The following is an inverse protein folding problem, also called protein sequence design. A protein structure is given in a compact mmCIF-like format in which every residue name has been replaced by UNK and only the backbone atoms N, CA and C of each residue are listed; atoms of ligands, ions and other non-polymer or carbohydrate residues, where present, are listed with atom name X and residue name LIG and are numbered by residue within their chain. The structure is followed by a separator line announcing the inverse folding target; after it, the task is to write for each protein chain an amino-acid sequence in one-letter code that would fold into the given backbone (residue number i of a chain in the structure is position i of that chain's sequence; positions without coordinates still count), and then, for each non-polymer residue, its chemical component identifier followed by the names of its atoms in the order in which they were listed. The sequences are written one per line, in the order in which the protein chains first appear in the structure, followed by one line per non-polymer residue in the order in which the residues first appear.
data_IF_687147744317
#
_entry.id   IF_687147744317
#
_cell.length_a   1.000
_cell.length_b   1.000
_cell.length_c   1.000
_cell.angle_alpha   90.00
_cell.angle_beta   90.00
_cell.angle_gamma   90.00
#
_symmetry.space_group_name_H-M   'P 1'
#
loop_
_entity.id
_entity.type
_entity.pdbx_description
1 polymer ?
#
# COMPACT_ATOMS: atom_id res chain seq x y z
N UNK A 1 -33.72 48.71 32.78
CA UNK A 1 -34.03 47.76 32.35
C UNK A 1 -33.12 47.90 31.28
N UNK A 2 -32.23 46.51 31.37
CA UNK A 2 -31.36 46.02 30.23
C UNK A 2 -31.28 44.25 30.10
N UNK A 3 -32.13 44.20 28.92
CA UNK A 3 -32.37 42.77 28.70
C UNK A 3 -30.84 42.50 27.54
N UNK A 4 -30.66 40.94 28.30
CA UNK A 4 -29.52 40.40 27.64
C UNK A 4 -29.90 39.51 26.25
N UNK A 5 -29.89 39.59 25.15
CA UNK A 5 -30.35 38.51 23.78
C UNK A 5 -29.34 37.59 24.37
N UNK A 6 -29.66 36.12 24.69
CA UNK A 6 -28.34 35.20 24.46
C UNK A 6 -28.81 34.57 22.90
N UNK A 7 -28.27 34.24 22.06
CA UNK A 7 -28.14 33.76 20.93
C UNK A 7 -27.85 32.36 21.10
N UNK A 8 -28.75 31.44 20.83
CA UNK A 8 -27.94 29.74 21.14
C UNK A 8 -27.54 29.17 19.73
N UNK A 9 -26.29 29.12 20.01
CA UNK A 9 -25.37 28.15 18.52
C UNK A 9 -26.20 27.00 18.54
N UNK A 10 -27.06 26.87 17.71
CA UNK A 10 -27.08 24.84 17.41
C UNK A 10 -25.72 24.60 16.57
N UNK A 11 -25.00 23.52 17.09
CA UNK A 11 -24.08 22.62 16.12
C UNK A 11 -24.78 21.67 15.98
N UNK A 12 -24.47 21.58 14.59
CA UNK A 12 -25.11 20.69 13.97
C UNK A 12 -24.01 19.45 13.70
N UNK A 13 -24.38 18.17 14.55
CA UNK A 13 -23.59 17.22 14.26
C UNK A 13 -24.08 16.36 12.95
N UNK A 14 -23.19 16.71 12.23
CA UNK A 14 -23.20 15.53 10.80
C UNK A 14 -23.06 14.34 10.97
N UNK A 15 -23.20 13.51 10.90
CA UNK A 15 -23.00 12.10 10.77
C UNK A 15 -21.92 11.91 9.39
N UNK A 16 -20.75 12.38 9.72
CA UNK A 16 -19.74 11.82 9.09
C UNK A 16 -20.02 10.12 8.02
N UNK A 17 -20.49 10.03 6.77
CA UNK A 17 -20.45 8.62 6.50
C UNK A 17 -19.28 8.02 6.56
N UNK A 18 -19.18 6.93 7.52
CA UNK A 18 -18.21 6.10 7.66
C UNK A 18 -18.26 5.45 6.13
N UNK A 19 -16.92 5.97 5.44
CA UNK A 19 -16.48 5.80 4.06
C UNK A 19 -16.28 3.97 4.17
N UNK A 20 -16.55 3.18 3.30
CA UNK A 20 -16.51 1.58 3.32
C UNK A 20 -14.93 1.18 3.47
N UNK A 21 -14.45 0.84 4.80
CA UNK A 21 -13.12 0.42 4.47
C UNK A 21 -12.68 -1.18 3.74
N UNK A 22 -12.30 -0.63 3.26
CA UNK A 22 -11.69 -1.12 2.10
C UNK A 22 -10.82 -2.91 2.56
N UNK A 23 -11.69 -3.89 2.21
CA UNK A 23 -11.44 -4.93 2.77
C UNK A 23 -10.15 -5.67 3.08
N UNK A 24 -10.03 -5.76 4.58
CA UNK A 24 -8.44 -6.71 4.93
C UNK A 24 -8.79 -8.48 3.96
N UNK A 25 -7.66 -8.85 3.15
CA UNK A 25 -7.71 -9.52 2.13
C UNK A 25 -6.16 -10.01 2.09
N UNK A 26 -5.72 -11.48 2.45
CA UNK A 26 -4.91 -12.24 2.08
C UNK A 26 -3.76 -11.43 1.27
N UNK A 27 -2.74 -11.17 0.92
CA UNK A 27 -2.03 -10.47 0.10
C UNK A 27 -0.62 -11.74 -0.07
N UNK A 28 -0.24 -11.77 0.97
CA UNK A 28 1.20 -12.63 1.27
C UNK A 28 0.82 -14.26 1.50
N UNK A 29 1.71 -15.42 1.36
CA UNK A 29 2.62 -16.02 1.84
C UNK A 29 3.45 -16.01 2.03
N UNK A 30 4.60 -16.68 2.73
CA UNK A 30 5.84 -16.95 2.76
C UNK A 30 5.91 -18.12 3.98
N UNK A 31 6.33 -19.07 3.15
CA UNK A 31 5.99 -20.81 3.44
C UNK A 31 7.53 -21.53 3.20
N UNK A 32 7.68 -22.27 4.61
CA UNK A 32 9.05 -23.01 4.66
C UNK A 32 8.58 -24.74 5.06
N UNK A 33 9.44 -25.11 4.92
CA UNK A 33 9.48 -26.91 5.03
C UNK A 33 11.19 -27.73 5.36
N UNK A 34 11.55 -28.38 5.97
CA UNK A 34 12.51 -29.32 6.49
C UNK A 34 13.13 -30.22 5.63
N UNK A 35 11.94 -31.18 5.78
CA UNK A 35 11.88 -32.61 4.78
C UNK A 35 10.81 -32.93 3.67
N UNK A 36 11.30 -32.89 2.32
CA UNK A 36 12.61 -32.05 2.06
C UNK A 36 12.47 -30.36 2.54
N UNK A 37 14.06 -30.10 2.43
CA UNK A 37 14.11 -28.66 2.51
C UNK A 37 13.68 -27.53 1.03
N UNK A 38 12.40 -26.41 1.62
CA UNK A 38 11.73 -25.81 0.78
C UNK A 38 10.91 -24.85 0.97
N UNK A 39 10.82 -23.77 0.79
CA UNK A 39 10.17 -22.76 0.66
C UNK A 39 9.24 -21.96 -0.99
N UNK A 40 8.03 -21.05 -0.52
CA UNK A 40 7.57 -20.90 -0.99
C UNK A 40 6.82 -19.84 -0.67
N UNK A 41 7.42 -18.37 -1.91
CA UNK A 41 6.62 -17.24 -1.98
C UNK A 41 5.24 -16.84 -2.91
N UNK A 42 4.43 -16.20 -2.12
CA UNK A 42 3.11 -16.63 -2.94
C UNK A 42 2.89 -15.16 -2.75
N UNK A 43 1.89 -14.42 -3.84
CA UNK A 43 1.79 -13.43 -3.94
C UNK A 43 0.35 -13.22 -4.56
N UNK A 44 -0.54 -12.50 -4.94
CA UNK A 44 -1.89 -12.93 -5.20
C UNK A 44 -2.28 -13.48 -6.97
N UNK A 45 -1.20 -13.68 -7.71
CA UNK A 45 -0.84 -14.28 -8.88
C UNK A 45 0.33 -14.86 -9.01
N UNK A 46 1.03 -14.99 -8.50
CA UNK A 46 2.63 -16.05 -8.65
C UNK A 46 3.17 -16.45 -7.33
N UNK A 47 3.31 -17.73 -7.30
CA UNK A 47 4.50 -18.17 -6.41
C UNK A 47 6.03 -18.42 -6.82
N UNK A 48 7.03 -18.38 -6.29
CA UNK A 48 8.68 -18.36 -6.13
C UNK A 48 8.67 -19.17 -5.15
N UNK A 49 8.50 -20.57 -5.58
CA UNK A 49 8.77 -21.59 -5.45
C UNK A 49 10.49 -21.88 -4.86
N UNK A 50 11.51 -22.54 -4.16
CA UNK A 50 12.81 -23.22 -4.44
C UNK A 50 12.55 -24.70 -3.41
N UNK A 51 13.67 -25.27 -3.59
CA UNK A 51 14.34 -26.75 -2.82
C UNK A 51 13.92 -28.07 -3.95
N UNK A 52 12.46 -28.64 -3.35
CA UNK A 52 12.87 -29.29 -3.96
C UNK A 52 12.82 -29.90 -5.39
N UNK A 53 12.35 -28.85 -6.09
CA UNK A 53 12.70 -29.49 -7.62
C UNK A 53 13.17 -28.07 -8.08
N UNK A 54 14.23 -27.65 -7.13
CA UNK A 54 14.76 -26.20 -7.89
C UNK A 54 14.26 -25.17 -7.82
N UNK A 55 14.18 -24.06 -7.76
CA UNK A 55 13.60 -22.72 -7.74
C UNK A 55 13.22 -22.31 -9.68
N UNK A 56 11.71 -22.48 -9.25
CA UNK A 56 10.63 -21.96 -9.99
C UNK A 56 9.87 -21.11 -9.98
N UNK A 57 9.34 -20.39 -11.06
CA UNK A 57 8.35 -19.54 -10.53
C UNK A 57 6.93 -20.32 -11.47
N UNK A 58 5.84 -20.03 -10.45
CA UNK A 58 4.59 -20.66 -10.64
C UNK A 58 3.35 -19.69 -10.55
N UNK A 59 2.57 -19.57 -11.74
CA UNK A 59 1.38 -18.78 -11.92
C UNK A 59 0.01 -19.11 -11.22
N UNK A 60 -0.54 -18.59 -10.65
CA UNK A 60 -1.63 -19.25 -10.06
C UNK A 60 -2.41 -18.01 -9.14
N UNK A 61 -3.40 -18.45 -8.11
CA UNK A 61 -4.17 -17.03 -7.41
C UNK A 61 -4.32 -17.39 -6.19
N UNK A 62 -3.98 -16.40 -5.12
CA UNK A 62 -3.89 -16.63 -3.69
C UNK A 62 -5.33 -16.21 -3.41
N UNK A 63 -6.04 -17.09 -2.54
CA UNK A 63 -7.04 -16.50 -1.97
C UNK A 63 -7.54 -17.08 -0.29
N UNK A 64 -8.65 -16.95 -0.39
CA UNK A 64 -9.33 -17.68 1.28
C UNK A 64 -10.18 -18.54 0.87
N UNK A 65 -10.26 -20.09 1.42
CA UNK A 65 -11.68 -20.95 1.10
C UNK A 65 -12.30 -21.10 2.50
N UNK A 66 -13.28 -21.27 3.06
CA UNK A 66 -14.15 -21.69 3.82
C UNK A 66 -14.51 -20.73 5.30
N UNK A 67 -15.02 -21.72 6.05
CA UNK A 67 -14.69 -21.24 7.69
C UNK A 67 -13.96 -22.17 8.21
N UNK A 68 -13.00 -21.99 9.53
CA UNK A 68 -12.31 -21.30 9.40
C UNK A 68 -11.40 -21.21 8.15
N UNK A 69 -11.24 -19.48 7.66
CA UNK A 69 -10.16 -19.54 6.21
C UNK A 69 -9.13 -20.49 6.16
N UNK A 70 -9.05 -21.05 4.80
CA UNK A 70 -7.77 -21.23 4.45
C UNK A 70 -7.07 -20.61 3.63
N UNK A 71 -6.26 -19.99 3.65
CA UNK A 71 -5.05 -19.61 2.57
C UNK A 71 -5.09 -20.79 1.62
N UNK A 72 -5.19 -20.10 0.49
CA UNK A 72 -5.30 -21.13 -0.66
C UNK A 72 -3.97 -20.65 -1.82
N UNK A 73 -3.11 -21.01 -2.56
CA UNK A 73 -2.82 -20.59 -3.59
C UNK A 73 -2.77 -21.58 -4.66
N UNK A 74 -3.83 -21.56 -5.33
CA UNK A 74 -4.26 -22.01 -6.51
C UNK A 74 -3.39 -22.48 -8.19
N UNK A 75 -2.72 -22.82 -8.43
CA UNK A 75 -1.48 -23.27 -9.55
C UNK A 75 -1.45 -24.12 -10.06
N UNK A 76 -1.11 -24.29 -11.22
CA UNK A 76 -0.98 -25.49 -12.61
C UNK A 76 0.11 -26.68 -11.90
N UNK A 77 0.81 -26.18 -11.20
CA UNK A 77 1.50 -27.00 -11.37
C UNK A 77 2.17 -26.87 -9.93
N UNK A 78 1.81 -26.05 -8.82
CA UNK A 78 1.64 -25.66 -7.48
C UNK A 78 0.88 -25.44 -6.82
N UNK A 79 -0.07 -26.24 -5.96
CA UNK A 79 -0.80 -26.01 -4.58
C UNK A 79 -0.28 -25.62 -3.87
N UNK A 80 -0.82 -24.88 -2.92
CA UNK A 80 -0.09 -24.55 -1.51
C UNK A 80 -1.60 -23.87 -0.41
N UNK A 81 -1.43 -25.05 0.41
CA UNK A 81 -2.24 -24.88 1.20
C UNK A 81 -2.08 -24.29 2.73
N UNK A 82 -2.67 -23.05 3.46
CA UNK A 82 -2.26 -23.22 4.40
C UNK A 82 -3.24 -22.68 5.49
N UNK A 83 -3.10 -23.06 7.01
CA UNK A 83 -4.27 -23.10 7.98
C UNK A 83 -3.83 -22.23 8.96
N UNK A 84 -4.78 -21.44 9.71
CA UNK A 84 -4.48 -20.76 10.62
C UNK A 84 -3.96 -20.97 12.15
N UNK A 85 -3.08 -21.53 12.14
CA UNK A 85 -2.21 -22.37 13.38
C UNK A 85 -1.05 -22.40 13.89
N UNK A 86 -0.44 -21.81 14.86
CA UNK A 86 0.35 -21.67 15.21
C UNK A 86 1.35 -23.09 14.79
N UNK A 87 2.84 -22.61 13.87
CA UNK A 87 3.70 -23.86 13.53
C UNK A 87 5.17 -23.53 14.09
N UNK A 88 5.97 -24.05 14.45
CA UNK A 88 7.14 -23.55 14.71
C UNK A 88 8.59 -23.89 13.76
N UNK A 89 9.21 -23.72 12.91
CA UNK A 89 10.66 -24.56 12.06
C UNK A 89 11.31 -23.83 12.45
N UNK A 90 12.67 -24.71 12.76
CA UNK A 90 14.37 -24.00 12.89
C UNK A 90 14.23 -23.05 13.92
N UNK A 91 12.95 -22.87 15.27
CA UNK A 91 13.39 -22.60 16.42
C UNK A 91 11.83 -20.87 15.97
N UNK A 92 12.13 -20.43 14.74
CA UNK A 92 11.37 -19.73 14.32
C UNK A 92 9.75 -20.09 14.36
N UNK A 93 8.62 -18.64 15.03
CA UNK A 93 7.58 -19.30 15.66
C UNK A 93 6.58 -18.78 13.99
N UNK A 94 5.58 -19.35 13.31
CA UNK A 94 4.72 -19.33 12.09
C UNK A 94 3.38 -19.18 12.36
N UNK A 95 2.61 -18.51 11.83
CA UNK A 95 1.02 -18.00 12.59
C UNK A 95 -0.33 -19.21 11.27
N UNK A 96 0.82 -20.23 10.24
CA UNK A 96 0.23 -21.28 9.58
C UNK A 96 0.38 -22.28 9.44
N UNK A 97 -0.09 -23.05 9.55
CA UNK A 97 0.58 -24.96 9.28
C UNK A 97 0.25 -24.67 7.89
N UNK A 98 0.99 -25.64 6.84
CA UNK A 98 1.19 -25.57 5.74
C UNK A 98 1.10 -27.27 5.11
N UNK A 99 0.60 -27.05 3.55
CA UNK A 99 0.95 -28.20 2.79
C UNK A 99 1.02 -27.76 1.46
N UNK A 100 1.96 -28.36 0.57
CA UNK A 100 2.30 -27.90 -0.64
C UNK A 100 2.02 -29.10 -1.26
N UNK A 101 1.63 -28.99 -2.50
CA UNK A 101 1.17 -30.15 -3.49
C UNK A 101 1.78 -29.54 -4.71
N UNK A 102 2.93 -30.53 -5.71
CA UNK A 102 3.63 -29.91 -7.17
C UNK A 102 2.71 -30.86 -7.86
N UNK A 103 2.69 -30.38 -9.23
CA UNK A 103 2.03 -30.79 -10.26
C UNK A 103 2.79 -32.76 -10.59
N UNK A 104 3.74 -33.18 -10.09
CA UNK A 104 4.22 -34.66 -10.04
C UNK A 104 3.75 -35.04 -8.93
N UNK A 105 2.76 -34.63 -7.97
CA UNK A 105 2.47 -35.49 -6.84
C UNK A 105 3.28 -35.35 -5.55
N UNK A 106 4.56 -34.31 -5.46
CA UNK A 106 5.28 -34.43 -4.74
C UNK A 106 4.48 -33.34 -3.61
N UNK A 107 4.56 -33.70 -2.02
CA UNK A 107 3.95 -33.31 -1.28
C UNK A 107 4.97 -32.86 -0.16
N UNK A 108 4.40 -31.87 0.51
CA UNK A 108 5.60 -31.40 1.90
C UNK A 108 4.68 -30.80 2.41
N UNK A 109 4.94 -31.00 4.15
CA UNK A 109 4.29 -30.21 5.16
C UNK A 109 5.28 -28.97 5.46
N UNK A 110 4.96 -27.89 6.08
CA UNK A 110 5.92 -26.70 6.32
C UNK A 110 5.18 -25.69 6.97
N UNK A 111 5.96 -24.98 7.50
CA UNK A 111 5.19 -23.64 8.32
C UNK A 111 5.02 -21.92 7.41
N UNK A 112 4.03 -21.48 7.51
CA UNK A 112 3.72 -20.07 6.76
C UNK A 112 3.56 -18.90 7.67
N UNK A 113 3.90 -17.53 7.07
CA UNK A 113 3.60 -16.37 7.51
C UNK A 113 2.40 -15.63 6.88
N UNK A 114 1.61 -15.39 6.90
CA UNK A 114 0.38 -14.94 6.30
C UNK A 114 0.59 -13.33 6.90
N UNK A 115 0.62 -12.44 5.31
CA UNK A 115 0.12 -11.04 5.33
C UNK A 115 -0.69 -10.85 5.06
N UNK A 116 -1.56 -10.14 6.07
CA UNK A 116 -2.85 -9.69 5.37
C UNK A 116 -2.88 -8.05 5.39
N UNK A 117 -3.76 -7.81 3.88
CA UNK A 117 -3.71 -5.87 3.82
C UNK A 117 -4.51 -5.46 3.25
N UNK A 118 -4.46 -4.35 3.08
CA UNK A 118 -5.27 -3.72 2.36
C UNK A 118 -5.95 -4.12 0.76
N UNK A 119 -6.77 -4.29 0.26
CA UNK A 119 -7.31 -4.54 -1.43
C UNK A 119 -6.89 -3.48 -1.65
N UNK A 120 -5.89 -3.33 -2.44
CA UNK A 120 -6.08 -2.44 -3.27
C UNK A 120 -6.58 -1.97 -4.52
N UNK A 121 -7.15 -3.09 -5.19
CA UNK A 121 -7.80 -3.55 -6.35
C UNK A 121 -9.77 -2.93 -6.13
N UNK A 122 -9.92 -3.21 -4.81
CA UNK A 122 -11.16 -2.90 -3.80
C UNK A 122 -11.41 -1.34 -3.43
N UNK A 123 -10.29 -0.49 -3.68
CA UNK A 123 -9.58 0.84 -2.88
C UNK A 123 -10.88 1.54 -3.96
N UNK A 124 -11.41 2.64 -3.30
CA UNK A 124 -12.31 3.68 -3.64
C UNK A 124 -11.36 4.55 -4.49
N UNK A 125 -12.16 5.00 -5.44
CA UNK A 125 -11.82 6.63 -6.34
C UNK A 125 -11.65 7.40 -4.95
N UNK A 126 -10.40 8.50 -5.00
CA UNK A 126 -10.35 9.80 -3.94
C UNK A 126 -11.20 10.17 -4.43
N UNK A 127 -11.85 11.00 -3.70
CA UNK A 127 -12.92 12.40 -3.66
C UNK A 127 -11.73 13.75 -3.37
N UNK A 128 -11.48 14.02 -4.87
CA UNK A 128 -10.48 15.22 -4.53
C UNK A 128 -11.13 16.29 -4.24
N UNK A 129 -12.09 16.86 -4.72
CA UNK A 129 -13.15 18.15 -4.31
C UNK A 129 -13.60 17.84 -2.84
N UNK A 130 -13.68 16.70 -2.28
CA UNK A 130 -14.54 16.83 -0.87
C UNK A 130 -13.68 16.80 0.00
N UNK A 131 -12.42 17.21 -0.07
CA UNK A 131 -11.15 17.03 0.76
C UNK A 131 -11.15 18.26 1.76
N UNK A 132 -10.67 18.05 2.82
CA UNK A 132 -10.07 19.40 3.50
C UNK A 132 -9.17 20.16 3.09
N UNK A 133 -8.84 21.84 3.07
CA UNK A 133 -8.28 22.27 2.67
C UNK A 133 -6.78 22.32 2.66
N UNK A 134 -6.67 21.90 4.29
CA UNK A 134 -4.98 21.44 4.63
C UNK A 134 -4.95 19.85 4.51
N UNK A 135 -5.42 19.07 3.38
CA UNK A 135 -5.28 17.83 2.39
C UNK A 135 -4.63 18.13 1.94
N UNK A 136 -3.15 18.22 1.37
CA UNK A 136 -2.77 18.42 -0.26
C UNK A 136 -2.96 17.82 -0.93
N UNK A 137 -3.95 16.19 -0.49
CA UNK A 137 -4.02 15.18 -2.06
C UNK A 137 -5.27 15.98 -2.96
N UNK A 138 -6.08 16.71 -2.58
CA UNK A 138 -7.12 17.68 -3.46
C UNK A 138 -6.59 18.48 -4.32
N UNK A 139 -5.02 18.50 -4.42
CA UNK A 139 -4.53 19.02 -5.30
C UNK A 139 -3.60 18.18 -6.45
N UNK A 140 -3.64 16.91 -6.23
CA UNK A 140 -3.36 15.97 -6.84
C UNK A 140 -2.98 15.74 -8.23
N UNK A 141 -4.42 15.85 -8.90
CA UNK A 141 -4.56 15.94 -10.12
C UNK A 141 -4.08 17.26 -11.04
N UNK A 142 -4.14 18.66 -10.26
CA UNK A 142 -3.15 19.82 -10.33
C UNK A 142 -1.65 19.21 -10.90
N UNK A 143 -0.96 18.52 -9.57
CA UNK A 143 0.33 18.64 -9.51
C UNK A 143 0.52 17.33 -10.29
N UNK A 144 -0.12 16.56 -11.03
CA UNK A 144 0.15 15.20 -11.22
C UNK A 144 1.45 15.05 -11.98
N UNK A 145 1.32 16.16 -13.29
CA UNK A 145 2.59 16.75 -14.22
C UNK A 145 4.15 16.60 -13.28
N UNK A 146 3.92 17.18 -11.59
CA UNK A 146 5.12 17.01 -11.37
C UNK A 146 5.61 15.92 -9.97
N UNK A 147 4.29 15.30 -9.55
CA UNK A 147 4.39 13.96 -8.83
C UNK A 147 5.03 12.71 -10.28
N UNK A 148 4.40 12.88 -10.92
CA UNK A 148 5.03 11.69 -12.60
C UNK A 148 6.60 11.93 -12.32
N UNK A 149 7.14 13.06 -12.85
CA UNK A 149 8.62 13.52 -13.16
C UNK A 149 8.79 13.40 -11.98
N UNK A 150 9.09 14.14 -10.96
CA UNK A 150 9.52 13.53 -9.52
C UNK A 150 9.57 12.25 -8.92
N UNK A 151 8.68 11.67 -9.17
CA UNK A 151 8.57 9.89 -9.01
C UNK A 151 10.12 9.14 -9.63
N UNK A 152 10.12 9.41 -11.24
CA UNK A 152 10.10 8.73 -12.23
C UNK A 152 11.58 9.30 -12.63
N UNK A 153 11.97 10.55 -12.77
CA UNK A 153 12.97 10.96 -13.46
C UNK A 153 13.50 11.90 -11.77
N UNK A 154 13.29 11.83 -10.94
CA UNK A 154 14.31 12.75 -9.91
C UNK A 154 15.31 12.21 -9.54
N UNK A 155 15.63 11.47 -10.30
CA UNK A 155 17.16 10.49 -9.71
C UNK A 155 17.34 9.55 -8.49
N UNK A 156 15.78 9.58 -7.75
CA UNK A 156 15.71 8.95 -5.80
C UNK A 156 14.88 8.04 -6.07
N UNK A 157 15.38 6.49 -5.71
CA UNK A 157 14.22 5.41 -5.72
C UNK A 157 13.36 5.74 -4.65
N UNK A 158 12.18 6.47 -5.22
CA UNK A 158 11.22 6.85 -4.80
C UNK A 158 9.94 6.01 -4.20
N UNK A 159 10.02 5.84 -2.51
CA UNK A 159 8.89 4.88 -2.21
C UNK A 159 7.47 5.19 -2.25
N UNK A 160 7.19 6.28 -1.79
CA UNK A 160 6.21 6.98 -1.98
C UNK A 160 6.52 8.45 -1.52
N UNK A 161 5.50 9.54 -2.07
CA UNK A 161 5.53 11.41 -1.63
C UNK A 161 4.41 11.61 -0.46
N UNK A 162 5.39 12.01 0.51
CA UNK A 162 5.05 12.04 1.26
C UNK A 162 3.85 13.58 1.76
N UNK A 163 4.12 14.53 0.70
CA UNK A 163 3.23 15.67 0.13
C UNK A 163 3.65 16.24 -0.70
N UNK A 164 2.89 17.43 -1.48
CA UNK A 164 3.07 18.16 -2.37
C UNK A 164 2.09 19.01 -2.42
N UNK A 165 2.78 20.29 -2.74
CA UNK A 165 2.32 21.61 -2.56
C UNK A 165 2.61 22.60 -4.04
N UNK A 166 2.06 23.38 -4.43
CA UNK A 166 2.32 24.65 -5.20
C UNK A 166 3.21 25.81 -4.92
N UNK A 167 4.23 26.46 -5.42
CA UNK A 167 4.98 26.99 -5.09
C UNK A 167 4.70 28.27 -5.93
N UNK A 168 5.36 29.64 -5.67
CA UNK A 168 5.69 30.59 -6.82
C UNK A 168 6.01 30.15 -8.01
N UNK A 169 5.60 31.27 -9.02
CA UNK A 169 6.55 31.45 -10.88
C UNK A 169 6.24 29.90 -11.29
N UNK A 170 4.20 29.08 -10.78
CA UNK A 170 4.56 28.08 -11.48
C UNK A 170 5.21 26.87 -11.15
N UNK A 171 5.80 26.81 -10.29
CA UNK A 171 6.59 25.54 -9.43
C UNK A 171 5.92 24.82 -8.40
N UNK A 172 6.15 23.64 -8.12
CA UNK A 172 5.66 23.23 -7.16
C UNK A 172 6.67 22.06 -6.64
N UNK A 173 6.33 22.08 -5.50
CA UNK A 173 7.54 20.55 -4.67
C UNK A 173 6.67 19.83 -4.44
N UNK A 174 7.44 18.98 -4.27
CA UNK A 174 7.37 17.45 -3.90
C UNK A 174 8.06 16.63 -3.30
N UNK A 175 7.55 16.22 -1.76
CA UNK A 175 8.43 16.05 -0.52
C UNK A 175 8.42 14.10 -0.74
N UNK A 176 9.68 13.82 -1.31
CA UNK A 176 9.98 12.08 -1.68
C UNK A 176 10.06 11.50 -0.48
N UNK A 177 10.42 10.44 -0.05
CA UNK A 177 10.50 9.46 0.62
C UNK A 177 11.17 8.34 -0.32
N UNK A 178 12.48 8.19 0.09
CA UNK A 178 13.15 6.52 -0.76
C UNK A 178 12.80 5.35 0.62
N UNK A 179 13.42 4.16 0.21
CA UNK A 179 13.45 2.50 0.27
C UNK A 179 13.84 2.57 1.85
N UNK A 180 14.79 3.42 1.74
CA UNK A 180 15.60 3.99 2.96
C UNK A 180 15.36 4.77 4.22
N UNK A 181 13.94 5.52 4.26
CA UNK A 181 13.49 6.33 4.80
C UNK A 181 13.97 7.72 4.85
N UNK A 182 14.73 8.04 3.62
CA UNK A 182 15.29 9.27 3.21
C UNK A 182 14.59 10.36 2.79
N UNK A 183 14.78 11.52 3.04
CA UNK A 183 13.66 12.68 2.38
C UNK A 183 13.89 13.56 1.63
N UNK A 184 13.97 13.96 0.50
CA UNK A 184 13.84 14.45 -0.35
C UNK A 184 12.62 15.65 -1.13
N UNK A 185 13.64 16.87 -1.48
CA UNK A 185 11.89 17.79 -1.63
C UNK A 185 12.58 18.07 -3.39
N UNK A 186 12.03 17.41 -4.08
CA UNK A 186 11.84 17.94 -5.96
C UNK A 186 10.94 18.79 -5.95
N UNK A 187 11.32 19.41 -7.52
CA UNK A 187 10.99 20.86 -6.91
C UNK A 187 11.23 21.08 -8.96
N UNK A 188 9.89 20.81 -9.15
CA UNK A 188 9.30 21.01 -10.74
C UNK A 188 8.34 22.36 -11.53
N UNK A 189 8.50 22.76 -12.63
CA UNK A 189 7.33 22.90 -13.32
C UNK A 189 5.79 22.11 -13.09
N UNK A 190 5.16 23.04 -12.84
CA UNK A 190 3.68 22.23 -12.64
C UNK A 190 3.19 22.14 -14.11
N UNK A 191 2.99 22.87 -15.35
CA UNK A 191 2.93 22.98 -16.33
C UNK A 191 3.88 21.69 -17.39
N UNK A 192 4.89 21.32 -17.00
CA UNK A 192 5.84 20.39 -17.87
C UNK A 192 6.08 19.46 -17.04
N UNK A 193 6.12 19.36 -15.78
CA UNK A 193 7.12 18.42 -14.96
C UNK A 193 8.46 18.85 -14.78
N UNK A 194 8.76 19.54 -15.50
CA UNK A 194 10.32 19.96 -16.06
C UNK A 194 11.11 19.66 -14.21
N UNK A 195 12.00 19.33 -14.14
CA UNK A 195 12.43 19.46 -12.55
C UNK A 195 13.64 20.28 -12.78
N UNK A 196 13.63 21.02 -11.51
CA UNK A 196 14.32 22.21 -11.69
C UNK A 196 15.59 21.57 -10.48
N UNK A 197 15.22 21.33 -9.38
CA UNK A 197 15.92 20.78 -8.27
C UNK A 197 15.45 19.38 -7.84
N UNK A 198 16.22 18.59 -6.92
CA UNK A 198 16.46 17.54 -6.05
C UNK A 198 17.28 17.59 -4.78
N UNK A 199 16.91 17.79 -3.46
CA UNK A 199 17.99 18.42 -2.62
C UNK A 199 17.72 16.85 -1.53
N UNK A 200 18.43 16.58 -0.51
CA UNK A 200 17.98 15.81 0.97
C UNK A 200 17.50 17.05 1.88
N UNK A 201 16.55 16.27 2.64
CA UNK A 201 15.80 16.67 3.57
C UNK A 201 15.93 16.70 4.82
N UNK A 202 16.46 16.96 5.41
CA UNK A 202 16.70 16.87 7.03
C UNK A 202 15.35 16.08 8.03
N UNK A 203 15.92 15.67 8.59
CA UNK A 203 14.47 14.82 9.97
C UNK A 203 13.92 15.87 10.45
N UNK A 204 14.79 17.19 10.83
CA UNK A 204 14.17 17.90 11.95
C UNK A 204 13.41 19.39 11.10
N UNK A 205 13.25 19.12 9.71
CA UNK A 205 13.12 19.84 8.60
C UNK A 205 11.76 19.23 8.59
N UNK A 206 11.34 18.19 9.09
CA UNK A 206 9.44 18.00 9.00
C UNK A 206 8.30 18.91 8.96
N UNK A 207 7.53 18.89 7.82
CA UNK A 207 6.65 20.15 7.95
C UNK A 207 5.21 19.46 8.64
N UNK A 208 4.25 19.97 9.26
CA UNK A 208 2.94 19.70 9.14
C UNK A 208 1.83 19.16 8.60
N UNK A 209 1.45 17.85 8.59
CA UNK A 209 0.44 17.13 7.15
C UNK A 209 1.45 16.55 6.41
N UNK A 210 2.78 15.97 7.20
CA UNK A 210 3.46 15.31 6.06
C UNK A 210 2.94 13.62 6.91
N UNK A 211 3.02 13.09 5.69
CA UNK A 211 2.36 11.74 5.48
C UNK A 211 0.66 11.65 5.64
N UNK A 212 -0.10 13.26 5.75
CA UNK A 212 -1.50 12.92 6.00
C UNK A 212 -2.09 13.29 4.66
N UNK A 213 -2.39 12.77 3.28
CA UNK A 213 -1.98 11.83 3.23
C UNK A 213 0.07 11.37 2.67
N UNK A 214 -0.11 10.29 2.65
CA UNK A 214 1.08 9.30 1.81
C UNK A 214 0.90 9.27 0.29
N UNK A 215 1.20 9.55 -1.11
CA UNK A 215 1.03 9.19 -1.89
C UNK A 215 2.19 8.07 -2.51
N UNK A 216 1.31 6.77 -2.72
CA UNK A 216 2.28 5.95 -3.23
C UNK A 216 1.85 5.55 -4.73
N UNK A 217 2.79 5.45 -5.35
CA UNK A 217 3.09 5.16 -7.06
C UNK A 217 2.76 3.79 -7.39
N UNK A 218 1.76 3.76 -8.09
CA UNK A 218 1.47 2.50 -9.09
C UNK A 218 3.18 1.74 -9.95
N UNK A 219 2.98 0.85 -8.93
CA UNK A 219 4.04 0.05 -9.69
C UNK A 219 3.74 -1.94 -9.82
N UNK A 220 4.48 -2.31 -10.42
CA UNK A 220 4.33 -4.00 -10.34
C UNK A 220 4.51 -4.70 -9.28
N UNK A 221 4.90 -4.25 -8.13
CA UNK A 221 4.52 -4.94 -6.55
C UNK A 221 3.72 -4.00 -6.37
N UNK A 222 2.61 -3.89 -5.62
CA UNK A 222 1.58 -2.64 -5.12
C UNK A 222 2.04 -2.56 -3.89
N UNK A 223 2.04 -1.26 -3.02
CA UNK A 223 2.15 -1.29 -1.22
C UNK A 223 1.57 -2.36 -0.16
N UNK A 224 2.03 -2.74 0.04
CA UNK A 224 1.10 -3.33 1.05
C UNK A 224 0.90 -2.32 2.66
N UNK A 225 -0.23 -1.83 2.62
CA UNK A 225 -0.72 -1.59 3.88
C UNK A 225 -1.36 -2.56 4.81
N UNK A 226 -1.52 -2.47 6.02
CA UNK A 226 -1.75 -3.09 6.86
C UNK A 226 -2.66 -2.76 7.75
N UNK A 227 -3.12 -1.09 7.90
CA UNK A 227 -3.78 -0.42 8.58
C UNK A 227 -4.03 0.78 7.70
N UNK A 228 -5.29 1.91 8.44
CA UNK A 228 -5.14 2.72 7.74
C UNK A 228 -6.43 2.78 6.80
N UNK A 229 -6.98 3.91 5.99
CA UNK A 229 -7.20 4.31 4.67
C UNK A 229 -6.45 3.91 3.47
N UNK A 230 -7.09 3.79 2.34
CA UNK A 230 -6.51 3.82 1.03
C UNK A 230 -8.10 4.36 -0.42
N UNK A 231 -7.30 5.24 -0.94
CA UNK A 231 -7.70 5.70 -1.95
C UNK A 231 -7.40 5.42 -3.52
N UNK A 232 -7.68 4.94 -4.42
CA UNK A 232 -6.91 4.75 -5.75
C UNK A 232 -7.26 6.72 -6.22
N UNK A 233 -5.68 7.01 -6.51
CA UNK A 233 -6.07 8.24 -7.23
C UNK A 233 -5.80 7.58 -9.08
N UNK A 234 -6.91 7.80 -9.72
CA UNK A 234 -6.64 7.72 -10.96
C UNK A 234 -5.95 9.48 -11.70
N UNK A 235 -5.22 8.94 -13.08
CA UNK A 235 -5.01 10.17 -13.81
C UNK A 235 -5.96 11.02 -14.59
N UNK A 236 -5.76 12.56 -15.15
CA UNK A 236 -6.66 12.77 -15.81
C UNK A 236 -7.18 12.10 -17.13
N UNK A 237 -6.44 10.86 -17.55
CA UNK A 237 -6.93 10.28 -18.23
C UNK A 237 -7.61 8.89 -17.72
N UNK A 238 -7.69 8.60 -16.48
CA UNK A 238 -8.66 7.42 -16.12
C UNK A 238 -7.18 6.34 -15.94
N UNK A 239 -6.52 5.94 -15.70
CA UNK A 239 -5.13 5.26 -15.76
C UNK A 239 -4.89 5.56 -14.02
N UNK A 240 -4.52 4.19 -13.28
CA UNK A 240 -4.20 4.27 -11.82
C UNK A 240 -3.16 5.24 -11.92
N UNK A 241 -2.57 6.30 -11.45
CA UNK A 241 -1.60 7.09 -10.55
C UNK A 241 -0.70 6.55 -9.95
N UNK A 242 -1.71 5.99 -8.62
CA UNK A 242 -1.05 5.57 -7.26
C UNK A 242 -2.53 4.98 -6.33
N UNK A 243 -1.68 5.30 -5.03
CA UNK A 243 -3.12 5.18 -3.85
C UNK A 243 -2.85 6.45 -2.64
N UNK A 244 -3.41 6.72 -2.42
CA UNK A 244 -3.64 8.06 -1.02
C UNK A 244 -3.74 6.87 -0.19
N UNK A 245 -2.65 6.87 0.83
CA UNK A 245 -2.91 6.67 2.01
C UNK A 245 -2.85 7.64 3.30
N UNK A 246 -4.14 7.02 3.97
CA UNK A 246 -4.38 7.90 5.23
C UNK A 246 -3.97 6.98 6.45
N UNK A 247 -2.55 7.24 7.28
CA UNK A 247 -2.22 6.33 8.53
C UNK A 247 -3.85 6.36 9.21
N UNK A 248 -3.37 5.12 10.43
CA UNK A 248 -4.35 5.59 11.55
C UNK A 248 -3.81 4.26 12.12
N UNK A 249 -4.94 3.73 13.29
CA UNK A 249 -4.77 2.89 14.24
C UNK A 249 -4.96 1.57 13.23
N UNK A 250 -4.68 0.61 13.36
CA UNK A 250 -4.86 -1.07 13.26
C UNK A 250 -6.49 -0.98 14.18
N UNK A 251 -7.77 -1.46 13.21
CA UNK A 251 -8.66 -1.90 14.29
C UNK A 251 -8.92 -2.88 14.87
#
# INVERSE_FOLDING_TARGET
MKAAAAAALLVGLGAAALADDAPLVLQQLSCRGEAPAWSIEANATTALAAGVRGEAIHSGVLGTLGAPAWAVFDGAELTLVARAETCSLGGELFDHVALALWGDGTRASGCCRARIGIDLGAAPLADLAGKPAADWSRLALDLEAVLRACVIDGGVAVERVAMAWPMNHGLALARLVDGAGGRHDCIADIATGRIERVAPVAEAERMPGEDAPGFWPAREAPPLFTCGWVEALPTAGGHLLGWLHYGGPCG
#
